data_IF_848725675095
#
_entry.id   IF_848725675095
#
_cell.length_a   1.000
_cell.length_b   1.000
_cell.length_c   1.000
_cell.angle_alpha   90.00
_cell.angle_beta   90.00
_cell.angle_gamma   90.00
#
_symmetry.space_group_name_H-M   'P 1'
#
loop_
_entity.id
_entity.type
_entity.pdbx_description
1 polymer ?
#
# COMPACT_ATOMS: atom_id res chain seq x y z
N UNK A 1 -9.56 10.09 5.03
CA UNK A 1 -8.57 9.18 5.26
C UNK A 1 -9.44 7.45 5.12
N UNK A 2 -11.18 7.47 4.38
CA UNK A 2 -11.79 6.39 4.49
C UNK A 2 -11.84 5.92 3.10
N UNK A 3 -11.73 6.97 1.66
CA UNK A 3 -11.99 6.54 0.65
C UNK A 3 -10.63 5.78 0.18
N UNK A 4 -9.46 6.24 0.15
CA UNK A 4 -8.36 5.76 0.01
C UNK A 4 -8.11 4.22 0.42
N UNK A 5 -8.42 3.80 1.78
CA UNK A 5 -8.34 2.75 2.39
C UNK A 5 -9.78 2.04 1.67
N UNK A 6 -10.46 2.46 1.63
CA UNK A 6 -11.75 1.71 1.17
C UNK A 6 -11.75 1.03 -0.45
N UNK A 7 -11.02 2.01 -1.34
CA UNK A 7 -10.50 1.74 -2.29
C UNK A 7 -9.49 0.45 -2.57
N UNK A 8 -8.55 0.90 -1.46
CA UNK A 8 -7.34 -0.35 -1.52
C UNK A 8 -7.97 -1.87 -0.81
N UNK A 9 -8.69 -1.43 0.57
CA UNK A 9 -9.54 -2.86 0.95
C UNK A 9 -10.26 -3.35 -0.25
N UNK A 10 -11.34 -3.04 -1.28
CA UNK A 10 -12.00 -3.23 -2.06
C UNK A 10 -10.93 -4.05 -2.92
N UNK A 11 -10.07 -3.35 -3.70
CA UNK A 11 -9.26 -4.14 -4.28
C UNK A 11 -7.90 -5.42 -4.03
N UNK A 12 -7.79 -5.00 -2.47
CA UNK A 12 -6.87 -6.42 -2.09
C UNK A 12 -8.20 -7.51 -1.96
N UNK A 13 -9.38 -7.70 -1.69
CA UNK A 13 -10.56 -8.53 -1.55
C UNK A 13 -9.96 -10.10 -2.24
N UNK A 14 -9.97 -9.36 -3.51
CA UNK A 14 -9.38 -11.15 -4.13
C UNK A 14 -7.78 -11.77 -3.61
N UNK A 15 -7.03 -10.92 -3.77
CA UNK A 15 -5.81 -11.24 -3.33
C UNK A 15 -5.32 -12.05 -1.68
N UNK A 16 -6.38 -10.96 -0.79
CA UNK A 16 -6.81 -12.12 0.39
C UNK A 16 -7.11 -13.35 0.26
N UNK A 17 -8.32 -13.33 -0.56
CA UNK A 17 -9.07 -14.72 -0.15
C UNK A 17 -8.54 -15.71 -0.81
N UNK A 18 -7.16 -15.59 -1.67
CA UNK A 18 -6.64 -16.58 -2.88
C UNK A 18 -5.52 -16.97 -1.59
N UNK A 19 -4.98 -15.94 -0.93
CA UNK A 19 -3.54 -16.25 -0.18
C UNK A 19 -4.34 -16.96 0.98
N UNK A 20 -5.67 -16.33 1.76
CA UNK A 20 -5.99 -17.11 3.29
C UNK A 20 -6.01 -18.88 2.79
N UNK A 21 -6.55 -18.97 1.58
CA UNK A 21 -7.53 -20.35 0.82
C UNK A 21 -6.48 -20.80 0.72
N UNK A 22 -5.23 -20.44 -0.21
CA UNK A 22 -3.96 -21.27 0.21
C UNK A 22 -3.59 -21.64 1.15
N UNK A 23 -2.96 -20.75 2.04
CA UNK A 23 -2.66 -21.29 3.50
C UNK A 23 -4.17 -22.26 4.18
N UNK A 24 -4.93 -22.26 4.13
CA UNK A 24 -6.25 -22.91 4.68
C UNK A 24 -5.77 -24.60 4.26
N UNK A 25 -5.88 -24.59 2.43
CA UNK A 25 -5.72 -25.85 1.98
C UNK A 25 -4.46 -26.76 2.53
N UNK A 26 -2.93 -25.64 2.49
CA UNK A 26 -1.73 -26.36 3.25
C UNK A 26 -1.94 -26.73 4.45
N UNK A 27 -2.15 -26.03 5.09
CA UNK A 27 -1.97 -26.20 7.13
C UNK A 27 -3.20 -27.45 7.16
N UNK A 28 -4.74 -27.70 6.64
CA UNK A 28 -5.09 -28.34 6.96
C UNK A 28 -4.84 -30.00 6.24
N UNK A 29 -4.33 -30.02 4.83
CA UNK A 29 -3.54 -31.21 4.48
C UNK A 29 -2.30 -31.76 5.61
N UNK A 30 -1.67 -30.48 6.18
CA UNK A 30 -0.73 -30.95 7.06
C UNK A 30 -1.38 -31.59 8.32
N UNK A 31 -2.37 -30.83 8.83
CA UNK A 31 -2.52 -31.69 9.69
C UNK A 31 -3.74 -33.14 9.54
N UNK A 32 -4.35 -33.49 8.61
CA UNK A 32 -4.81 -34.52 7.99
C UNK A 32 -4.04 -35.73 7.73
N UNK A 33 -2.49 -35.63 7.42
CA UNK A 33 -1.90 -35.98 6.59
C UNK A 33 -1.14 -36.74 7.99
N UNK A 34 -1.21 -38.38 7.86
CA UNK A 34 -0.45 -38.56 9.46
C UNK A 34 1.45 -38.97 9.52
N UNK A 35 2.08 -37.72 10.15
CA UNK A 35 3.32 -38.09 10.37
C UNK A 35 3.79 -39.22 10.99
N UNK A 36 5.27 -38.99 11.42
CA UNK A 36 5.83 -40.20 12.47
C UNK A 36 6.44 -39.15 13.64
N UNK A 37 6.21 -39.74 14.62
CA UNK A 37 7.23 -39.37 15.37
C UNK A 37 8.33 -39.83 15.62
N UNK A 38 9.81 -39.00 16.90
CA UNK A 38 10.67 -39.70 16.50
C UNK A 38 11.52 -41.21 17.02
N UNK A 39 10.25 -41.93 17.32
CA UNK A 39 9.85 -43.32 17.67
C UNK A 39 9.48 -44.06 16.91
N UNK A 40 9.24 -43.64 15.38
CA UNK A 40 8.51 -44.13 14.26
C UNK A 40 6.78 -44.33 14.28
N UNK A 41 6.47 -43.94 15.74
CA UNK A 41 4.88 -44.06 16.02
C UNK A 41 4.13 -42.59 14.79
N UNK A 42 2.48 -43.30 14.72
CA UNK A 42 2.03 -42.39 13.99
C UNK A 42 1.56 -41.23 14.65
N UNK A 43 1.70 -40.25 14.20
CA UNK A 43 1.32 -39.08 15.39
C UNK A 43 0.69 -37.88 14.31
N UNK A 44 -0.39 -37.19 14.54
CA UNK A 44 -0.66 -36.12 13.22
C UNK A 44 -0.26 -34.64 13.75
N UNK A 45 -0.07 -33.88 13.05
CA UNK A 45 0.92 -32.58 13.71
C UNK A 45 -0.36 -31.74 13.78
N UNK A 46 0.06 -30.68 14.51
CA UNK A 46 -1.24 -29.70 15.51
C UNK A 46 -1.23 -28.76 14.54
N UNK A 47 -2.26 -28.08 14.45
CA UNK A 47 -2.85 -26.67 14.10
C UNK A 47 -1.64 -25.83 14.28
N UNK A 48 -1.16 -25.80 15.07
CA UNK A 48 0.12 -24.57 15.28
C UNK A 48 1.20 -25.00 14.94
N UNK A 49 1.53 -25.75 14.89
CA UNK A 49 2.89 -26.91 14.11
C UNK A 49 3.26 -26.75 12.74
N UNK A 50 1.77 -26.44 12.32
CA UNK A 50 1.32 -26.58 10.51
C UNK A 50 1.45 -25.49 10.22
N UNK A 51 0.51 -24.49 10.91
CA UNK A 51 0.34 -22.97 10.64
C UNK A 51 2.15 -22.36 10.25
N UNK A 52 2.96 -22.72 11.78
CA UNK A 52 3.99 -22.62 12.01
C UNK A 52 5.10 -22.78 10.75
N UNK A 53 5.15 -23.98 10.34
CA UNK A 53 5.68 -25.02 9.11
C UNK A 53 5.30 -24.01 7.70
N UNK A 54 3.84 -23.85 7.83
CA UNK A 54 3.42 -23.53 6.75
C UNK A 54 4.17 -21.73 5.87
N UNK A 55 4.23 -21.41 7.19
CA UNK A 55 4.25 -19.62 7.72
C UNK A 55 5.75 -19.68 7.32
N UNK A 56 6.98 -19.87 7.36
CA UNK A 56 8.06 -20.10 7.41
C UNK A 56 8.57 -20.71 6.05
N UNK A 57 7.71 -21.54 5.40
CA UNK A 57 8.25 -22.10 3.86
C UNK A 57 7.14 -21.47 3.02
N UNK A 58 6.28 -20.70 3.30
CA UNK A 58 5.23 -19.40 2.39
C UNK A 58 6.44 -18.38 2.28
N UNK A 59 7.81 -17.71 3.15
CA UNK A 59 8.00 -16.96 3.07
C UNK A 59 9.66 -17.30 2.97
N UNK A 60 9.97 -17.95 2.37
CA UNK A 60 11.00 -18.93 2.43
C UNK A 60 12.57 -18.87 2.98
N UNK A 61 11.79 -18.36 4.12
CA UNK A 61 12.92 -18.73 5.19
C UNK A 61 13.59 -20.05 5.84
N UNK A 62 12.75 -21.24 5.59
CA UNK A 62 12.78 -23.09 5.45
C UNK A 62 13.70 -23.36 6.65
N UNK A 63 13.13 -23.39 7.81
CA UNK A 63 13.76 -23.94 9.30
C UNK A 63 13.96 -25.52 8.90
N UNK A 64 13.32 -25.86 7.80
CA UNK A 64 13.74 -27.55 7.65
C UNK A 64 12.27 -28.56 8.20
N UNK A 65 12.66 -29.78 8.09
CA UNK A 65 11.31 -30.70 8.40
C UNK A 65 11.39 -30.67 10.32
N UNK A 66 9.98 -30.00 10.73
CA UNK A 66 9.64 -29.61 12.28
C UNK A 66 8.41 -30.17 12.58
N UNK A 67 8.51 -30.26 13.83
CA UNK A 67 9.26 -31.09 14.76
C UNK A 67 9.70 -32.27 14.54
N UNK A 68 9.18 -32.88 13.34
CA UNK A 68 9.68 -34.33 13.04
C UNK A 68 10.17 -34.42 11.78
N UNK A 69 10.65 -35.46 11.49
CA UNK A 69 11.15 -35.58 9.49
C UNK A 69 9.87 -35.77 9.10
N UNK A 70 9.98 -35.53 7.96
CA UNK A 70 8.44 -35.68 7.45
C UNK A 70 7.97 -37.29 6.69
N UNK A 71 7.29 -37.76 6.57
CA UNK A 71 6.65 -38.88 5.87
C UNK A 71 6.81 -38.66 4.30
N UNK A 72 6.56 -39.27 3.37
CA UNK A 72 6.81 -39.24 2.02
C UNK A 72 5.36 -38.86 1.61
N UNK A 73 4.62 -38.93 1.97
CA UNK A 73 2.87 -38.12 1.73
C UNK A 73 2.94 -36.77 2.54
N UNK A 74 3.73 -36.78 3.65
CA UNK A 74 3.81 -35.37 4.08
C UNK A 74 4.61 -34.36 2.71
N UNK A 75 5.89 -34.97 2.55
CA UNK A 75 7.07 -33.97 1.95
C UNK A 75 6.00 -34.23 0.09
N UNK A 76 5.91 -34.68 0.18
CA UNK A 76 4.94 -34.21 -1.51
C UNK A 76 3.63 -33.26 -1.18
N UNK A 77 2.95 -33.55 -0.06
CA UNK A 77 1.85 -32.44 0.28
C UNK A 77 2.85 -30.69 0.39
N UNK A 78 3.83 -31.28 1.06
CA UNK A 78 4.58 -29.93 1.13
C UNK A 78 4.66 -29.14 -0.01
N UNK A 79 5.66 -30.23 -1.12
CA UNK A 79 5.79 -29.49 -2.18
C UNK A 79 5.03 -28.94 -3.11
N UNK A 80 3.68 -29.94 -3.05
CA UNK A 80 2.61 -28.90 -3.07
C UNK A 80 2.19 -27.78 -2.60
N UNK A 81 2.10 -27.66 -1.69
CA UNK A 81 2.08 -26.38 -0.68
C UNK A 81 2.97 -25.38 -0.86
N UNK A 82 4.18 -26.00 -0.78
CA UNK A 82 5.01 -24.61 -1.66
C UNK A 82 4.84 -23.52 -2.60
N UNK A 83 4.76 -24.86 -3.81
CA UNK A 83 4.06 -23.98 -5.21
C UNK A 83 2.18 -23.01 -5.02
N UNK A 84 1.77 -23.88 -4.17
CA UNK A 84 0.15 -22.69 -4.02
C UNK A 84 0.92 -21.73 -3.13
N UNK A 85 1.43 -22.05 -1.89
CA UNK A 85 1.46 -20.34 -1.49
C UNK A 85 2.74 -19.61 -1.56
N UNK A 86 3.44 -20.05 -2.22
CA UNK A 86 4.52 -18.93 -3.12
C UNK A 86 3.57 -18.08 -4.09
N UNK A 87 3.10 -18.89 -5.20
CA UNK A 87 2.33 -18.22 -6.14
C UNK A 87 1.19 -17.53 -5.16
N UNK A 88 0.46 -17.78 -4.83
CA UNK A 88 -0.59 -16.89 -3.92
C UNK A 88 0.23 -15.61 -2.65
N UNK A 89 1.31 -15.68 -2.41
CA UNK A 89 2.13 -14.70 -1.84
C UNK A 89 2.36 -13.80 -3.20
N UNK A 90 3.25 -14.02 -4.23
CA UNK A 90 3.69 -13.43 -5.24
C UNK A 90 2.54 -12.74 -5.83
N UNK A 91 1.32 -13.12 -5.85
CA UNK A 91 -0.24 -12.91 -6.45
C UNK A 91 -0.03 -11.53 -5.74
N UNK A 92 -0.10 -11.60 -4.37
CA UNK A 92 -0.84 -10.84 -2.84
C UNK A 92 0.48 -9.53 -3.26
N UNK A 93 1.68 -9.80 -3.56
CA UNK A 93 2.85 -8.70 -3.18
C UNK A 93 2.18 -7.43 -4.63
N UNK A 94 2.17 -8.33 -6.09
CA UNK A 94 2.21 -8.12 -7.15
C UNK A 94 1.08 -6.86 -7.22
N UNK A 95 -0.32 -7.10 -6.53
CA UNK A 95 -1.39 -6.68 -6.19
C UNK A 95 -1.08 -5.15 -5.75
N UNK A 96 -0.52 -5.69 -4.40
CA UNK A 96 -0.08 -4.46 -3.50
C UNK A 96 0.59 -3.72 -4.36
N UNK A 97 2.13 -3.64 -5.06
CA UNK A 97 2.41 -3.23 -5.86
C UNK A 97 1.76 -2.11 -7.39
N UNK A 98 0.64 -2.99 -7.71
CA UNK A 98 -0.28 -2.70 -9.00
C UNK A 98 -1.07 -1.69 -8.11
N UNK A 99 -1.96 -1.27 -6.80
CA UNK A 99 -1.90 -0.66 -6.45
C UNK A 99 -1.55 0.90 -5.86
N UNK A 100 -0.39 0.70 -5.40
CA UNK A 100 0.69 1.52 -5.14
C UNK A 100 0.80 2.50 -6.48
N UNK A 101 0.74 1.95 -7.54
CA UNK A 101 1.21 2.87 -8.74
C UNK A 101 -0.21 3.02 -9.51
N UNK A 102 -1.08 2.71 -8.86
CA UNK A 102 -2.65 3.61 -9.57
C UNK A 102 -2.84 4.67 -9.35
N UNK A 103 -2.85 5.53 -10.38
CA UNK A 103 -2.82 7.07 -10.81
C UNK A 103 -4.32 7.67 -9.83
N UNK A 104 -4.94 7.30 -9.71
CA UNK A 104 -6.39 7.28 -8.69
C UNK A 104 -6.19 6.86 -7.32
N UNK A 105 -5.11 5.75 -6.85
CA UNK A 105 -4.60 5.86 -5.91
C UNK A 105 -4.03 6.80 -4.86
N UNK A 106 -3.14 7.21 -5.66
CA UNK A 106 -1.92 8.38 -5.72
C UNK A 106 -3.26 9.59 -5.56
N UNK A 107 -3.95 10.15 -6.35
CA UNK A 107 -4.12 11.39 -6.40
C UNK A 107 -5.44 11.13 -5.33
N UNK A 108 -6.22 10.17 -4.62
CA UNK A 108 -6.99 10.40 -3.64
C UNK A 108 -5.92 10.30 -2.36
N UNK A 109 -4.88 9.77 -2.32
CA UNK A 109 -3.48 10.30 -1.35
C UNK A 109 -2.91 11.58 -1.30
N UNK A 110 -2.61 12.07 -2.33
CA UNK A 110 -2.01 13.42 -3.06
C UNK A 110 -3.20 14.35 -2.27
N UNK A 111 -4.85 14.56 -2.38
CA UNK A 111 -5.59 15.42 -2.28
C UNK A 111 -5.61 15.23 -0.77
N UNK A 112 -5.74 14.01 0.14
CA UNK A 112 -5.52 13.59 1.29
C UNK A 112 -4.56 14.50 2.58
N UNK A 113 -3.11 14.72 1.09
CA UNK A 113 -2.27 15.26 2.14
C UNK A 113 -2.30 16.91 2.10
N UNK A 114 -2.84 17.13 0.78
CA UNK A 114 -2.74 18.61 0.33
C UNK A 114 -3.72 19.25 1.44
N UNK A 115 -5.20 18.71 1.42
CA UNK A 115 -6.10 19.24 2.23
C UNK A 115 -5.69 18.71 4.70
N UNK A 116 -4.97 18.00 4.47
CA UNK A 116 -4.39 18.57 5.80
C UNK A 116 -3.68 19.55 5.89
N UNK A 117 -2.11 19.36 4.86
CA UNK A 117 -1.29 20.72 4.80
C UNK A 117 -1.95 22.13 4.69
N UNK A 118 -2.95 22.39 3.80
CA UNK A 118 -4.09 23.43 3.74
C UNK A 118 -4.80 23.75 5.46
N UNK A 119 -5.25 22.98 5.71
CA UNK A 119 -5.96 22.95 7.03
C UNK A 119 -5.01 23.19 8.06
N UNK A 120 -3.53 23.26 8.08
CA UNK A 120 -2.60 22.80 8.83
C UNK A 120 -1.96 24.64 8.69
N UNK A 121 -2.06 25.59 7.86
CA UNK A 121 -1.91 27.00 7.77
C UNK A 121 -3.07 27.75 8.83
N UNK A 122 -2.34 28.13 9.97
CA UNK A 122 -2.66 29.08 10.59
C UNK A 122 -2.95 30.95 10.66
N UNK A 123 -2.10 30.78 9.25
CA UNK A 123 -1.90 32.21 9.12
C UNK A 123 -2.82 32.68 7.40
N UNK A 124 -3.19 33.86 7.11
CA UNK A 124 -3.50 34.09 5.90
C UNK A 124 -2.90 33.26 4.66
N UNK A 125 -3.46 32.73 3.65
CA UNK A 125 -2.67 32.14 2.74
C UNK A 125 -3.33 32.66 1.27
N UNK A 126 -2.21 33.01 0.18
CA UNK A 126 -2.88 32.57 -1.15
C UNK A 126 -3.22 31.62 -1.65
N UNK A 127 -4.17 31.37 -2.58
CA UNK A 127 -4.08 30.55 -3.50
C UNK A 127 -3.57 31.02 -5.30
N UNK A 128 -2.61 30.50 -5.80
CA UNK A 128 -2.13 30.47 -6.84
C UNK A 128 -2.78 29.35 -8.18
N UNK A 129 -3.45 29.86 -8.94
CA UNK A 129 -4.47 29.42 -9.63
C UNK A 129 -3.25 28.84 -10.82
N UNK A 130 -2.61 28.06 -10.87
CA UNK A 130 -1.91 27.73 -11.93
C UNK A 130 -0.75 27.88 -11.71
N UNK A 131 0.32 26.85 -12.03
CA UNK A 131 1.77 27.26 -11.58
C UNK A 131 2.79 27.30 -13.41
N UNK A 132 2.34 27.93 -13.93
CA UNK A 132 3.07 28.32 -15.33
C UNK A 132 3.96 29.40 -14.85
N UNK A 133 4.43 29.99 -15.76
CA UNK A 133 5.34 31.04 -15.75
C UNK A 133 5.31 32.39 -14.83
N UNK A 134 4.03 32.98 -14.91
CA UNK A 134 3.51 34.14 -14.32
C UNK A 134 3.63 33.48 -13.11
N UNK A 135 3.20 32.20 -12.81
CA UNK A 135 2.81 31.67 -11.57
C UNK A 135 3.47 30.98 -10.69
N UNK A 136 4.81 30.80 -11.35
CA UNK A 136 6.39 30.24 -10.32
C UNK A 136 6.56 32.05 -9.86
N UNK A 137 6.46 32.52 -10.89
CA UNK A 137 7.18 33.93 -10.39
C UNK A 137 6.97 34.53 -9.37
N UNK A 138 5.06 34.84 -8.98
CA UNK A 138 4.35 34.95 -8.39
C UNK A 138 4.58 34.14 -6.42
N UNK A 139 4.50 32.93 -6.76
CA UNK A 139 4.76 31.87 -5.77
C UNK A 139 6.21 32.25 -4.96
N UNK A 140 7.28 32.32 -6.37
CA UNK A 140 8.94 32.45 -5.09
C UNK A 140 8.91 34.78 -5.00
N UNK A 141 7.99 35.54 -5.57
CA UNK A 141 7.73 36.04 -5.06
C UNK A 141 7.63 36.75 -3.52
N UNK A 142 5.90 35.72 -3.21
CA UNK A 142 5.49 35.53 -2.34
C UNK A 142 6.16 34.77 -1.16
N UNK A 143 6.84 34.21 -1.36
CA UNK A 143 8.12 33.10 -0.30
C UNK A 143 9.10 33.94 -0.40
N UNK A 144 9.36 35.23 -1.00
CA UNK A 144 10.45 36.04 -0.40
C UNK A 144 9.75 37.21 0.39
N UNK A 145 8.62 37.36 0.41
CA UNK A 145 8.04 37.91 1.32
C UNK A 145 7.48 37.30 2.61
N UNK A 146 7.66 36.39 2.72
CA UNK A 146 6.63 35.33 3.86
C UNK A 146 5.74 35.12 3.99
N UNK A 147 4.88 35.53 2.50
CA UNK A 147 3.67 34.86 2.59
C UNK A 147 3.48 33.93 1.81
N UNK A 148 2.63 33.15 3.19
CA UNK A 148 2.17 31.63 2.41
C UNK A 148 1.30 31.46 1.26
N UNK A 149 1.52 30.45 0.00
CA UNK A 149 0.43 30.63 -0.84
C UNK A 149 0.13 28.67 -0.93
N UNK A 150 -0.90 28.94 -1.80
CA UNK A 150 -1.18 27.08 -2.02
C UNK A 150 -1.41 27.29 -3.60
N UNK A 151 -0.71 25.88 -4.44
CA UNK A 151 -0.92 25.79 -5.74
C UNK A 151 -1.92 24.82 -5.94
N UNK A 152 -2.79 25.49 -7.28
CA UNK A 152 -3.50 23.95 -7.31
C UNK A 152 -3.52 24.26 -9.64
N UNK A 153 -2.81 23.53 -9.95
CA UNK A 153 -2.59 23.20 -11.08
C UNK A 153 -3.28 21.89 -12.20
N UNK A 154 -3.74 21.99 -13.38
CA UNK A 154 -4.20 20.70 -13.92
C UNK A 154 -3.18 19.94 -14.50
N UNK A 155 -1.79 20.59 -14.57
CA UNK A 155 -0.60 19.52 -15.09
C UNK A 155 0.20 18.96 -13.84
N UNK A 156 0.80 18.02 -13.70
CA UNK A 156 1.49 16.96 -12.27
C UNK A 156 2.19 17.73 -12.80
N UNK A 157 2.81 17.79 -14.07
CA UNK A 157 4.54 18.52 -14.22
C UNK A 157 4.88 19.51 -13.30
N UNK A 158 3.81 20.47 -13.36
CA UNK A 158 4.09 21.96 -12.98
C UNK A 158 3.67 21.47 -11.62
N UNK A 159 2.83 20.90 -11.46
CA UNK A 159 2.74 20.63 -9.23
C UNK A 159 4.09 19.91 -8.86
N UNK A 160 4.43 18.96 -9.64
CA UNK A 160 5.87 18.20 -8.83
C UNK A 160 6.99 19.31 -8.94
N UNK A 161 6.84 20.36 -9.98
CA UNK A 161 7.60 21.61 -10.02
C UNK A 161 7.71 22.35 -8.92
N UNK A 162 6.65 22.48 -8.56
CA UNK A 162 6.07 23.60 -7.32
C UNK A 162 6.77 22.90 -6.22
N UNK A 163 6.63 21.38 -5.88
CA UNK A 163 6.69 20.45 -4.88
C UNK A 163 8.78 20.61 -5.01
N UNK A 164 9.28 21.01 -5.78
CA UNK A 164 10.63 20.51 -6.29
C UNK A 164 11.75 22.53 -5.63
N UNK A 165 10.64 23.39 -6.47
CA UNK A 165 11.65 24.69 -6.44
C UNK A 165 12.30 24.67 -5.16
N UNK A 166 12.25 24.42 -3.91
CA UNK A 166 13.10 24.60 -2.71
C UNK A 166 13.12 25.86 -2.20
N UNK A 167 11.49 26.33 -2.07
CA UNK A 167 11.31 27.92 -1.64
C UNK A 167 11.28 27.43 -0.13
N UNK A 168 11.61 28.62 0.66
CA UNK A 168 11.49 28.53 2.03
C UNK A 168 10.28 28.32 3.22
N UNK A 169 8.94 28.64 2.76
CA UNK A 169 7.92 28.17 3.05
C UNK A 169 7.41 26.77 2.16
N UNK A 170 7.08 25.75 3.02
CA UNK A 170 5.92 24.90 2.41
C UNK A 170 4.98 25.83 1.58
N UNK A 171 4.70 25.05 0.28
CA UNK A 171 3.91 25.43 -0.67
C UNK A 171 2.91 23.90 -0.79
N UNK A 172 1.94 23.94 -0.01
CA UNK A 172 0.83 22.63 -0.51
C UNK A 172 0.65 22.83 -2.14
N UNK A 173 0.74 22.02 -2.63
CA UNK A 173 -0.12 22.15 -4.18
C UNK A 173 -0.35 20.47 -4.82
N UNK A 174 -1.43 20.60 -5.69
CA UNK A 174 -2.79 20.11 -5.69
C UNK A 174 -2.56 19.76 -7.36
N UNK A 175 -2.78 18.57 -7.42
CA UNK A 175 -3.06 18.78 -9.01
C UNK A 175 -4.46 18.14 -9.37
N UNK A 176 -5.44 19.56 -10.16
CA UNK A 176 -6.87 19.44 -10.13
C UNK A 176 -7.25 20.68 -10.66
N UNK A 177 -8.35 20.72 -11.39
CA UNK A 177 -8.90 21.66 -12.40
C UNK A 177 -9.59 22.56 -11.05
N UNK A 178 -9.08 23.52 -11.02
CA UNK A 178 -9.62 24.99 -10.22
C UNK A 178 -10.94 25.40 -11.05
N UNK A 179 -11.70 25.55 -12.03
CA UNK A 179 -12.69 25.74 -12.53
C UNK A 179 -13.77 24.41 -11.47
N UNK A 180 -13.48 23.45 -11.04
CA UNK A 180 -14.49 22.73 -9.59
C UNK A 180 -14.57 23.36 -8.56
N UNK A 181 -15.58 23.69 -8.43
CA UNK A 181 -15.95 23.87 -7.27
C UNK A 181 -15.36 23.33 -5.69
N UNK A 182 -15.12 22.38 -5.62
CA UNK A 182 -14.99 21.09 -4.22
C UNK A 182 -13.01 21.61 -4.68
N UNK A 183 -12.64 21.77 -5.77
CA UNK A 183 -11.73 22.14 -6.04
C UNK A 183 -10.70 23.39 -4.79
N UNK A 184 -11.69 24.35 -5.23
CA UNK A 184 -11.13 25.74 -4.29
C UNK A 184 -11.81 25.37 -2.79
N UNK A 185 -12.48 24.57 -2.51
CA UNK A 185 -13.17 24.73 -0.89
C UNK A 185 -12.09 23.63 -0.42
N UNK A 186 -10.95 22.18 -1.20
CA UNK A 186 -10.31 21.85 -1.19
C UNK A 186 -8.84 22.86 -0.89
N UNK A 187 -9.01 24.07 -1.55
CA UNK A 187 -7.56 24.39 -1.14
C UNK A 187 -7.90 25.53 -0.26
N UNK A 188 -9.17 25.81 0.74
CA UNK A 188 -9.22 26.67 1.60
C UNK A 188 -10.29 27.91 1.04
N UNK A 189 -10.82 28.08 0.42
CA UNK A 189 -11.91 28.54 -0.15
C UNK A 189 -13.12 28.73 0.78
N UNK A 190 -13.31 29.37 1.51
CA UNK A 190 -14.25 29.25 1.97
C UNK A 190 -16.03 30.12 1.21
#
# INVERSE_FOLDING_TARGET
MNSALFLALRRMRAPLIVLIGAYAIAVLGMVLIPGQDGEGMPVRMSFFHAFYFISYTATTIGFGEVPYPFTNAQRLWVTFSMYLTVISWFYALGKILQIMQDPSFQQVLASGRFRRSVAGLREPFLIVCGYGETGSELVEAFDHRGVRTVVVDINAARVSEANLAGLHLDVPALVADVRLPDTLVMAGLE
#
